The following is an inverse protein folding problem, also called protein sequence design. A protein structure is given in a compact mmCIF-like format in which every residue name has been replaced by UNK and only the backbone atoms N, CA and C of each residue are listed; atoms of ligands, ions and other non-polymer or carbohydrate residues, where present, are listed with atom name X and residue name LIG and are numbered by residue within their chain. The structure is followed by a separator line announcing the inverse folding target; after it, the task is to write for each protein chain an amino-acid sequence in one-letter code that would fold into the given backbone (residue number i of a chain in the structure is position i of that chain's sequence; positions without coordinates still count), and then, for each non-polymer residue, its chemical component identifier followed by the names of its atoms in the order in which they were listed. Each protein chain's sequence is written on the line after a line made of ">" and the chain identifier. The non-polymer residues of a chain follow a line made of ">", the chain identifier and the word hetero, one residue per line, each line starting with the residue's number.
data_IF_448611424284
#
_entry.id   IF_448611424284
#
_cell.length_a   1.000
_cell.length_b   1.000
_cell.length_c   1.000
_cell.angle_alpha   90.00
_cell.angle_beta   90.00
_cell.angle_gamma   90.00
#
_symmetry.space_group_name_H-M   'P 1'
#
loop_
_entity.id
_entity.type
_entity.pdbx_description
1 polymer ?
#
# COMPACT_ATOMS: atom_id res chain seq x y z
N UNK A 1 -2.92 7.85 -4.63
CA UNK A 1 -3.64 8.37 -3.53
C UNK A 1 -3.27 9.95 -3.81
N UNK A 2 -4.41 10.70 -4.75
CA UNK A 2 -4.90 11.76 -4.63
C UNK A 2 -5.83 12.36 -3.92
N UNK A 3 -5.94 12.96 -3.11
CA UNK A 3 -7.01 13.68 -2.40
C UNK A 3 -8.10 14.82 -2.87
N UNK A 4 -9.11 14.52 -2.95
CA UNK A 4 -10.35 15.18 -3.80
C UNK A 4 -10.52 15.58 -2.42
N UNK A 5 -10.40 17.11 -2.37
CA UNK A 5 -11.32 17.92 -1.19
C UNK A 5 -12.43 18.35 -2.10
N UNK A 6 -13.87 17.94 -1.68
CA UNK A 6 -15.01 18.62 -1.91
C UNK A 6 -15.13 19.80 -1.06
N UNK A 7 -15.08 20.84 -1.36
CA UNK A 7 -15.66 22.12 -0.80
C UNK A 7 -17.45 22.00 -1.07
N UNK A 8 -17.74 21.95 0.03
CA UNK A 8 -19.51 21.84 0.13
C UNK A 8 -20.10 23.45 0.70
N UNK A 9 -20.65 24.01 -0.59
CA UNK A 9 -21.46 25.24 -0.11
C UNK A 9 -22.72 25.05 0.50
N UNK A 10 -22.73 25.53 1.42
CA UNK A 10 -24.21 25.40 2.17
C UNK A 10 -24.94 26.84 1.86
N UNK A 11 -26.06 26.95 1.02
CA UNK A 11 -26.82 28.18 1.35
C UNK A 11 -27.41 28.25 2.62
N UNK A 12 -27.42 29.58 3.23
CA UNK A 12 -28.28 29.87 4.56
C UNK A 12 -29.58 30.37 3.81
N UNK A 13 -30.32 29.32 5.16
CA UNK A 13 -31.94 29.79 4.07
C UNK A 13 -32.53 30.57 5.43
N UNK A 14 -32.52 31.91 5.90
CA UNK A 14 -33.20 32.34 6.45
C UNK A 14 -34.97 31.61 6.63
N UNK A 15 -35.32 31.12 7.66
CA UNK A 15 -36.42 30.61 7.76
C UNK A 15 -37.09 31.88 9.18
N UNK A 16 -38.28 32.46 8.14
CA UNK A 16 -39.41 33.58 9.25
C UNK A 16 -40.21 32.53 10.34
N UNK A 17 -40.39 32.87 11.25
CA UNK A 17 -41.11 32.52 12.56
C UNK A 17 -42.78 33.15 12.47
N UNK A 18 -43.25 32.42 12.60
CA UNK A 18 -44.88 32.85 12.46
C UNK A 18 -44.89 31.72 13.85
N UNK A 19 -45.67 32.90 14.94
CA UNK A 19 -45.94 32.27 16.07
C UNK A 19 -47.06 32.00 15.98
N UNK A 20 -48.03 31.46 16.29
CA UNK A 20 -49.39 31.09 15.89
C UNK A 20 -49.52 30.49 17.19
N UNK A 21 -49.89 31.22 18.48
CA UNK A 21 -50.84 30.93 19.75
C UNK A 21 -52.25 30.07 19.28
N UNK A 22 -52.86 28.94 19.38
CA UNK A 22 -53.91 28.35 20.08
C UNK A 22 -53.78 27.51 21.10
N UNK A 23 -54.42 27.54 22.30
CA UNK A 23 -54.55 27.16 23.88
C UNK A 23 -55.64 26.38 23.59
N UNK A 24 -55.48 24.71 23.53
CA UNK A 24 -56.60 23.59 23.51
C UNK A 24 -56.21 22.66 24.40
N UNK A 25 -56.60 22.79 25.69
CA UNK A 25 -56.20 21.17 26.51
C UNK A 25 -57.22 20.29 26.28
N UNK A 26 -56.50 19.55 26.27
CA UNK A 26 -57.26 17.62 26.01
C UNK A 26 -55.87 17.07 26.73
N UNK A 27 -56.55 16.74 27.89
CA UNK A 27 -55.70 15.18 28.62
C UNK A 27 -55.72 14.22 28.05
N UNK A 28 -55.02 14.00 27.04
CA UNK A 28 -54.17 13.03 26.35
C UNK A 28 -52.98 12.16 27.16
N UNK A 29 -52.68 11.66 27.81
CA UNK A 29 -51.31 11.00 28.59
C UNK A 29 -50.50 11.08 27.07
N UNK A 30 -50.31 12.13 26.10
CA UNK A 30 -49.73 11.08 24.85
C UNK A 30 -47.78 10.68 26.39
N UNK A 31 -47.30 9.48 25.08
CA UNK A 31 -46.65 8.73 25.83
C UNK A 31 -45.77 9.68 25.63
N UNK A 32 -44.96 10.45 26.47
CA UNK A 32 -43.53 11.03 26.79
C UNK A 32 -42.40 10.17 25.31
N UNK A 33 -41.93 10.92 24.86
CA UNK A 33 -41.27 10.89 23.82
C UNK A 33 -40.25 9.95 24.08
N UNK A 34 -40.13 8.42 23.44
CA UNK A 34 -39.60 7.76 23.41
C UNK A 34 -38.34 8.04 23.37
N UNK A 35 -37.19 8.43 24.02
CA UNK A 35 -35.79 8.69 23.44
C UNK A 35 -35.54 7.55 23.17
N UNK A 36 -34.76 6.91 21.25
CA UNK A 36 -34.90 5.63 21.17
C UNK A 36 -33.46 6.15 20.93
N UNK A 37 -32.41 5.06 21.43
CA UNK A 37 -31.09 5.15 21.45
C UNK A 37 -30.60 4.97 20.58
N UNK A 38 -29.80 5.43 18.97
CA UNK A 38 -29.30 5.32 18.22
C UNK A 38 -27.71 4.52 18.43
N UNK A 39 -26.95 4.29 18.00
CA UNK A 39 -26.28 3.43 18.37
C UNK A 39 -24.55 4.34 17.97
N UNK A 40 -23.57 4.48 18.25
CA UNK A 40 -22.46 4.83 17.97
C UNK A 40 -22.24 4.69 16.29
N UNK A 41 -21.60 5.23 16.00
CA UNK A 41 -20.93 5.29 14.49
C UNK A 41 -18.98 6.06 14.11
N UNK A 42 -18.52 4.72 13.51
CA UNK A 42 -17.44 5.60 12.63
C UNK A 42 -17.16 6.71 12.25
N UNK A 43 -16.64 7.66 12.31
CA UNK A 43 -16.18 8.50 11.46
C UNK A 43 -15.40 8.36 10.33
N UNK A 44 -14.21 7.53 10.92
CA UNK A 44 -13.08 6.81 9.48
C UNK A 44 -13.39 5.42 9.79
N UNK A 45 -12.75 4.90 8.60
CA UNK A 45 -12.70 3.63 8.82
C UNK A 45 -11.17 3.13 8.47
N UNK A 46 -10.48 2.55 9.64
CA UNK A 46 -9.36 2.60 9.30
C UNK A 46 -9.09 1.10 9.91
N UNK A 47 -8.88 0.07 9.18
CA UNK A 47 -8.73 -1.27 9.15
C UNK A 47 -6.93 -1.82 8.75
N UNK A 48 -6.31 -0.96 8.60
CA UNK A 48 -5.17 -1.04 8.36
C UNK A 48 -4.00 0.11 8.63
N UNK A 49 -3.04 0.03 9.18
CA UNK A 49 -2.13 1.30 9.25
C UNK A 49 -0.54 0.65 9.31
N UNK A 50 0.02 1.55 8.65
CA UNK A 50 1.89 0.97 8.45
C UNK A 50 2.36 2.07 9.61
N UNK A 51 3.18 2.06 10.28
CA UNK A 51 3.93 3.00 11.41
C UNK A 51 5.82 2.54 11.40
N UNK A 52 6.01 3.83 11.79
CA UNK A 52 7.76 3.29 12.15
C UNK A 52 7.99 2.66 13.06
N UNK A 53 9.08 1.29 13.35
CA UNK A 53 9.18 1.40 14.96
C UNK A 53 9.85 2.34 15.28
N UNK A 54 10.09 2.46 16.87
CA UNK A 54 10.84 2.45 17.81
C UNK A 54 10.36 4.33 18.14
N UNK A 55 8.58 4.30 17.66
CA UNK A 55 7.67 5.29 18.39
C UNK A 55 6.28 5.06 18.83
N UNK A 56 5.72 5.95 19.55
CA UNK A 56 4.58 5.27 20.21
C UNK A 56 3.31 5.62 19.43
N UNK A 57 3.43 6.78 18.25
CA UNK A 57 2.06 7.24 17.23
C UNK A 57 1.76 5.81 16.85
N UNK A 58 0.20 5.79 16.51
CA UNK A 58 -0.46 4.89 16.11
C UNK A 58 -0.76 5.33 14.94
N UNK A 59 -2.45 6.04 15.61
CA UNK A 59 -3.57 6.41 14.59
C UNK A 59 -4.54 7.09 15.30
N UNK A 60 -5.46 7.79 14.91
CA UNK A 60 -6.63 8.00 15.62
C UNK A 60 -7.54 7.68 15.18
N UNK A 61 -8.95 7.23 15.65
CA UNK A 61 -10.69 6.74 15.19
C UNK A 61 -11.47 7.45 16.04
N UNK A 62 -11.89 7.70 15.47
CA UNK A 62 -13.04 9.15 14.99
C UNK A 62 -14.37 8.56 14.54
N UNK A 63 -15.45 8.44 16.30
CA UNK A 63 -17.00 8.02 16.31
C UNK A 63 -17.59 8.93 16.52
N UNK A 64 -18.59 8.86 16.35
CA UNK A 64 -19.99 10.12 17.03
C UNK A 64 -21.27 9.17 16.94
N UNK A 65 -22.34 10.08 17.80
CA UNK A 65 -23.62 9.49 18.37
C UNK A 65 -24.23 10.33 17.84
N UNK A 66 -25.58 10.01 16.85
CA UNK A 66 -26.91 10.66 16.46
C UNK A 66 -27.30 11.61 17.52
N UNK A 67 -27.34 11.08 18.52
CA UNK A 67 -28.17 11.78 20.01
C UNK A 67 -27.38 12.54 20.99
N UNK A 68 -25.80 12.48 20.13
CA UNK A 68 -24.78 13.33 21.04
C UNK A 68 -24.13 12.85 22.32
N UNK A 69 -24.64 11.50 22.69
CA UNK A 69 -24.35 11.12 23.75
C UNK A 69 -22.80 10.31 23.83
N UNK A 70 -22.51 10.70 25.09
CA UNK A 70 -20.49 10.65 25.23
C UNK A 70 -20.02 9.47 25.09
N UNK A 71 -19.29 8.86 24.57
CA UNK A 71 -18.56 7.83 24.17
C UNK A 71 -17.52 7.00 24.64
N UNK A 72 -17.14 6.03 24.73
CA UNK A 72 -16.53 5.75 25.44
C UNK A 72 -15.37 4.32 24.42
N UNK A 73 -14.49 4.77 24.77
CA UNK A 73 -13.43 3.60 23.75
C UNK A 73 -12.51 3.02 24.38
N UNK A 74 -12.47 1.58 24.14
CA UNK A 74 -11.45 0.45 24.77
C UNK A 74 -11.09 -0.63 23.77
N UNK A 75 -9.94 -1.44 24.05
CA UNK A 75 -9.33 -2.42 23.36
C UNK A 75 -9.74 -3.44 23.57
N UNK A 76 -9.52 -4.70 22.71
CA UNK A 76 -10.00 -5.96 22.72
C UNK A 76 -9.23 -6.73 21.46
N UNK A 77 -9.53 -7.95 21.45
CA UNK A 77 -8.69 -8.68 20.35
C UNK A 77 -7.32 -9.54 21.02
N UNK A 78 -6.70 -9.32 19.88
CA UNK A 78 -5.22 -10.36 20.03
C UNK A 78 -4.32 -9.97 20.58
N UNK A 79 -4.28 -8.46 20.43
CA UNK A 79 -2.71 -7.81 20.76
C UNK A 79 -2.96 -6.56 21.77
N UNK A 80 -4.46 -6.06 22.42
CA UNK A 80 -4.40 -4.97 23.27
C UNK A 80 -3.27 -4.62 24.07
N UNK A 81 -2.77 -5.84 24.40
CA UNK A 81 -1.83 -5.01 25.81
C UNK A 81 -0.91 -3.97 25.34
N UNK A 82 -0.74 -4.55 23.92
CA UNK A 82 0.45 -3.55 23.48
C UNK A 82 0.43 -1.90 23.39
N UNK A 83 -0.86 -1.78 23.50
CA UNK A 83 -1.51 -0.61 23.18
C UNK A 83 -2.68 0.20 24.35
N UNK A 84 -2.57 1.50 23.80
CA UNK A 84 -3.32 2.09 24.77
C UNK A 84 -4.15 3.06 23.91
N UNK A 85 -5.84 3.41 24.28
CA UNK A 85 -6.46 3.97 23.64
C UNK A 85 -7.01 5.14 24.71
N UNK A 86 -7.10 6.47 24.19
CA UNK A 86 -7.74 7.65 24.69
C UNK A 86 -9.09 7.86 24.87
N UNK A 87 -9.71 8.87 25.34
CA UNK A 87 -11.21 8.92 25.36
C UNK A 87 -11.46 10.22 23.78
N UNK A 88 -10.08 10.59 23.37
CA UNK A 88 -10.28 11.05 22.05
C UNK A 88 -10.10 10.42 20.48
N UNK A 89 -10.23 9.01 21.29
CA UNK A 89 -9.74 7.41 20.06
C UNK A 89 -8.10 8.08 19.29
N UNK A 90 -7.27 8.50 20.10
CA UNK A 90 -5.85 8.04 19.89
C UNK A 90 -5.36 6.96 20.13
N UNK A 91 -4.98 6.09 19.63
CA UNK A 91 -4.09 4.83 19.98
C UNK A 91 -2.39 5.03 20.14
N UNK A 92 -1.89 4.38 20.76
CA UNK A 92 -0.77 4.61 21.14
C UNK A 92 -0.66 3.28 21.28
N UNK A 93 1.19 3.45 20.83
CA UNK A 93 1.76 1.77 21.35
C UNK A 93 2.41 2.48 23.08
N UNK A 94 2.40 1.13 24.03
CA UNK A 94 2.75 1.47 25.38
C UNK A 94 4.35 1.28 25.79
N UNK A 95 4.60 0.85 24.65
CA UNK A 95 6.33 1.26 25.01
C UNK A 95 6.78 1.24 23.29
N UNK A 96 8.29 1.59 22.87
CA UNK A 96 8.56 1.85 21.81
C UNK A 96 8.62 0.45 20.94
N UNK A 97 8.20 -0.15 19.97
CA UNK A 97 7.98 -1.15 19.25
C UNK A 97 9.06 -1.34 18.66
N UNK A 98 9.88 -3.23 18.51
CA UNK A 98 10.49 -3.36 17.76
C UNK A 98 10.35 -3.95 16.56
N UNK A 99 10.77 -3.95 14.76
CA UNK A 99 10.60 -4.58 13.91
C UNK A 99 11.03 -6.48 14.06
N UNK A 100 12.07 -6.79 14.61
CA UNK A 100 12.14 -7.77 14.27
C UNK A 100 12.03 -8.60 16.28
N UNK A 101 11.32 -8.36 16.95
CA UNK A 101 10.63 -8.70 17.69
C UNK A 101 9.06 -9.00 17.30
N UNK A 102 8.47 -8.20 16.63
CA UNK A 102 7.05 -8.22 16.41
C UNK A 102 6.74 -6.96 15.23
N UNK A 103 6.34 -7.64 14.10
CA UNK A 103 6.44 -6.24 12.88
C UNK A 103 4.42 -6.57 12.70
N UNK A 104 3.71 -7.44 12.90
CA UNK A 104 2.42 -7.24 12.61
C UNK A 104 1.68 -7.58 14.00
N UNK A 105 0.50 -6.45 14.32
CA UNK A 105 -0.53 -6.68 15.74
C UNK A 105 -1.70 -6.73 15.02
N UNK A 106 -2.38 -7.16 15.93
CA UNK A 106 -4.59 -7.12 15.64
C UNK A 106 -4.49 -6.80 16.66
N UNK A 107 -5.71 -5.63 16.88
CA UNK A 107 -6.61 -5.32 17.67
C UNK A 107 -7.94 -4.79 17.01
N UNK A 108 -8.91 -4.88 18.31
CA UNK A 108 -10.48 -4.84 17.87
C UNK A 108 -10.49 -3.21 18.73
N UNK A 109 -10.98 -2.71 18.43
CA UNK A 109 -11.36 -0.83 18.84
C UNK A 109 -13.21 -0.76 19.03
N UNK A 110 -13.40 -0.83 20.46
CA UNK A 110 -14.56 -1.19 20.84
C UNK A 110 -15.63 0.68 21.41
N UNK A 111 -16.48 1.11 20.56
CA UNK A 111 -16.99 2.20 20.97
C UNK A 111 -18.09 2.20 21.56
N UNK A 112 -17.96 2.64 22.80
CA UNK A 112 -19.96 2.53 23.33
C UNK A 112 -20.11 3.86 23.66
N UNK A 113 -21.64 3.95 23.84
CA UNK A 113 -22.92 5.19 24.15
C UNK A 113 -22.68 4.75 26.01
N UNK A 114 -22.61 3.14 26.42
CA UNK A 114 -23.15 2.63 27.09
C UNK A 114 -24.42 1.79 27.17
N UNK A 115 -24.39 1.96 25.46
CA UNK A 115 -25.84 0.93 25.80
C UNK A 115 -25.46 -0.08 24.95
N UNK A 116 -25.04 0.72 23.68
CA UNK A 116 -24.62 -0.11 22.36
C UNK A 116 -23.22 0.11 22.15
N UNK A 117 -22.52 -1.25 21.46
CA UNK A 117 -21.42 -0.94 21.33
C UNK A 117 -21.15 -1.34 20.08
N UNK A 118 -20.08 -0.57 19.05
CA UNK A 118 -19.74 -0.74 17.94
C UNK A 118 -18.19 -1.54 18.04
N UNK A 119 -17.77 -2.04 17.17
CA UNK A 119 -16.13 -2.58 16.99
C UNK A 119 -15.62 -2.65 15.08
N UNK A 120 -14.38 -1.99 15.42
CA UNK A 120 -13.69 -2.35 14.03
C UNK A 120 -12.18 -2.82 14.55
N UNK A 121 -12.01 -3.89 13.48
CA UNK A 121 -10.43 -4.48 13.64
C UNK A 121 -9.63 -3.49 12.99
N UNK A 122 -8.48 -3.25 13.71
CA UNK A 122 -7.00 -2.78 13.27
C UNK A 122 -5.78 -3.36 13.34
N UNK A 123 -5.80 -3.88 12.26
CA UNK A 123 -4.01 -4.26 11.98
C UNK A 123 -2.91 -3.39 12.14
N UNK A 124 -1.84 -3.57 12.70
CA UNK A 124 -0.82 -2.38 12.34
C UNK A 124 0.33 -3.27 12.11
N UNK A 125 0.86 -2.76 11.04
CA UNK A 125 2.46 -2.89 10.53
C UNK A 125 3.36 -2.54 10.87
N UNK A 126 4.22 -2.96 11.12
CA UNK A 126 5.41 -2.30 11.82
C UNK A 126 6.66 -2.21 10.33
N UNK A 127 6.82 -1.17 10.62
CA UNK A 127 8.09 -0.66 9.19
C UNK A 127 9.28 -0.25 9.50
N UNK A 128 10.14 -1.19 9.41
CA UNK A 128 11.96 -1.14 10.06
C UNK A 128 12.42 0.39 9.55
N UNK A 129 12.58 0.89 10.37
CA UNK A 129 13.65 2.05 10.31
C UNK A 129 15.20 2.23 9.56
N UNK A 130 15.02 2.66 8.61
CA UNK A 130 16.31 3.13 7.38
C UNK A 130 16.87 4.28 7.84
N UNK A 131 17.94 4.75 8.00
CA UNK A 131 18.46 5.66 8.30
C UNK A 131 20.17 6.36 7.60
N UNK A 132 20.69 5.32 6.62
CA UNK A 132 21.38 5.08 5.87
C UNK A 132 20.94 6.58 4.55
N UNK A 133 21.98 7.07 4.25
CA UNK A 133 22.20 7.80 3.21
C UNK A 133 22.89 7.19 1.76
N UNK A 134 22.21 6.83 0.61
CA UNK A 134 22.82 6.65 -0.91
C UNK A 134 22.45 7.07 -1.76
N UNK A 135 23.22 8.05 -2.18
CA UNK A 135 22.88 8.53 -3.69
C UNK A 135 21.65 9.41 -3.57
N UNK A 136 21.38 10.23 -2.53
CA UNK A 136 19.85 11.19 -2.28
C UNK A 136 19.02 10.34 -1.48
N UNK A 137 19.36 8.85 -1.43
CA UNK A 137 18.12 8.32 -0.98
C UNK A 137 18.31 7.22 0.41
N UNK A 138 17.46 7.58 0.89
CA UNK A 138 17.03 7.02 2.58
C UNK A 138 16.88 5.23 2.39
N UNK A 139 18.37 4.71 2.59
CA UNK A 139 18.13 3.43 3.15
C UNK A 139 18.92 2.33 3.87
N UNK A 140 18.58 1.25 4.21
CA UNK A 140 19.10 0.44 5.09
C UNK A 140 20.87 -0.28 4.42
N UNK A 141 21.66 -0.35 5.36
CA UNK A 141 22.86 -1.54 5.12
C UNK A 141 22.73 -2.31 5.52
N UNK A 142 22.38 -3.19 5.38
CA UNK A 142 22.85 -4.81 5.78
C UNK A 142 23.24 -5.87 4.56
N UNK A 143 23.77 -7.16 4.89
CA UNK A 143 24.15 -8.03 4.09
C UNK A 143 23.03 -9.26 4.34
N UNK A 144 22.73 -9.89 3.14
CA UNK A 144 21.65 -10.55 2.62
C UNK A 144 21.43 -11.65 3.12
N UNK A 145 20.31 -11.94 3.49
CA UNK A 145 19.99 -13.26 4.40
C UNK A 145 19.41 -14.08 3.18
N UNK A 146 20.71 -14.77 3.06
CA UNK A 146 20.40 -15.94 1.81
C UNK A 146 20.04 -17.86 2.40
N UNK A 147 20.35 -17.35 3.93
CA UNK A 147 19.38 -18.62 4.68
C UNK A 147 17.78 -18.91 4.91
N UNK A 148 17.61 -17.46 4.84
CA UNK A 148 15.93 -17.49 4.83
C UNK A 148 15.10 -18.72 3.63
N UNK A 149 14.00 -18.92 4.10
CA UNK A 149 13.87 -20.24 3.32
C UNK A 149 12.69 -19.53 2.42
N UNK A 150 12.55 -19.80 1.03
CA UNK A 150 11.62 -18.93 -0.11
C UNK A 150 10.95 -19.98 -0.92
N UNK A 151 9.82 -19.64 -1.30
CA UNK A 151 8.71 -20.52 -1.36
C UNK A 151 7.87 -19.06 -2.21
N UNK A 152 8.31 -18.80 -3.73
CA UNK A 152 7.53 -18.23 -4.20
C UNK A 152 6.03 -17.82 -4.11
N UNK A 153 5.60 -19.23 -4.39
CA UNK A 153 4.21 -18.84 -4.58
C UNK A 153 3.67 -19.25 -3.29
N UNK A 154 4.25 -19.27 -2.28
CA UNK A 154 3.19 -19.46 -1.06
C UNK A 154 3.67 -18.11 -0.38
N UNK A 155 4.83 -17.33 -0.42
CA UNK A 155 5.29 -15.85 0.16
C UNK A 155 4.60 -14.73 -0.64
N UNK A 156 5.25 -14.58 -1.96
CA UNK A 156 4.66 -13.93 -2.98
C UNK A 156 3.53 -14.44 -3.96
N UNK A 157 2.27 -14.84 -3.81
CA UNK A 157 1.63 -15.05 -5.18
C UNK A 157 0.87 -13.80 -5.78
N UNK A 158 1.08 -13.89 -7.16
CA UNK A 158 1.15 -12.91 -7.59
C UNK A 158 -0.11 -13.98 -9.46
N UNK A 159 -0.73 -13.58 -9.49
CA UNK A 159 -1.14 -11.94 -10.02
C UNK A 159 -2.92 -12.14 -9.02
N UNK A 160 -2.61 -10.70 -8.47
CA UNK A 160 -4.29 -10.56 -7.95
C UNK A 160 -4.67 -9.73 -8.65
N UNK A 161 -6.45 -10.17 -8.70
CA UNK A 161 -7.74 -8.64 -9.04
C UNK A 161 -7.87 -8.27 -7.85
N UNK A 162 -7.25 -6.44 -8.09
CA UNK A 162 -7.34 -5.84 -6.92
C UNK A 162 -8.70 -5.10 -6.73
N UNK A 163 -9.07 -4.57 -7.84
CA UNK A 163 -10.50 -3.43 -8.35
C UNK A 163 -11.39 -4.37 -9.03
N UNK A 164 -10.98 -5.58 -9.08
CA UNK A 164 -12.40 -7.09 -8.60
C UNK A 164 -13.11 -6.87 -10.65
N UNK A 165 -12.39 -6.22 -11.29
CA UNK A 165 -12.76 -6.22 -12.96
C UNK A 165 -12.33 -7.45 -13.75
N UNK A 166 -11.63 -8.36 -13.47
CA UNK A 166 -11.16 -9.33 -13.72
C UNK A 166 -10.31 -9.78 -14.65
N UNK A 167 -9.56 -8.30 -15.09
CA UNK A 167 -8.20 -8.55 -14.74
C UNK A 167 -7.21 -7.93 -13.99
N UNK A 168 -6.53 -9.29 -13.71
CA UNK A 168 -4.94 -9.04 -12.58
C UNK A 168 -4.18 -8.02 -12.85
N UNK A 169 -3.41 -8.19 -11.84
CA UNK A 169 -2.89 -6.82 -12.23
C UNK A 169 -1.18 -6.77 -13.03
N UNK A 170 -1.30 -7.99 -14.16
CA UNK A 170 -0.23 -7.96 -15.09
C UNK A 170 -0.88 -7.74 -16.19
N UNK A 171 -2.33 -7.69 -15.86
CA UNK A 171 -3.15 -7.21 -17.40
C UNK A 171 -3.14 -5.25 -17.13
N UNK A 172 -3.07 -5.52 -16.06
CA UNK A 172 -3.38 -3.76 -15.50
C UNK A 172 -1.79 -3.03 -16.35
N UNK A 173 -0.19 -3.66 -16.09
CA UNK A 173 0.89 -3.25 -16.47
C UNK A 173 0.69 -3.26 -17.42
N UNK A 174 -0.09 -4.76 -18.48
CA UNK A 174 0.47 -4.32 -19.97
C UNK A 174 -0.81 -3.26 -20.68
N UNK A 175 -1.25 -3.16 -19.66
CA UNK A 175 -2.99 -2.33 -20.65
C UNK A 175 -1.96 -0.83 -19.93
N UNK A 176 -1.44 -0.51 -18.56
CA UNK A 176 -0.74 1.06 -18.79
C UNK A 176 0.44 1.19 -19.42
N UNK A 177 0.98 0.26 -19.85
CA UNK A 177 2.15 0.31 -20.81
C UNK A 177 2.44 0.20 -22.21
N UNK A 178 1.04 0.39 -22.29
CA UNK A 178 0.62 -0.09 -23.74
C UNK A 178 1.14 1.10 -24.60
N UNK A 179 1.92 0.94 -25.96
CA UNK A 179 2.36 2.37 -26.75
C UNK A 179 1.45 2.34 -28.23
N UNK A 180 -0.04 3.61 -27.76
CA UNK A 180 -0.58 3.70 -28.27
C UNK A 180 -0.40 4.34 -29.50
N UNK A 181 0.91 4.24 -30.42
CA UNK A 181 1.54 4.75 -31.73
C UNK A 181 1.87 4.84 -32.92
N UNK A 182 1.13 3.23 -33.38
CA UNK A 182 1.01 2.20 -33.80
C UNK A 182 -0.15 1.47 -34.17
N UNK A 183 -0.93 1.93 -35.63
CA UNK A 183 -2.00 1.36 -35.99
C UNK A 183 -2.32 -0.24 -36.31
N UNK A 184 -1.02 -0.43 -36.89
CA UNK A 184 -1.21 -2.58 -36.82
C UNK A 184 -0.86 -2.94 -35.55
N UNK A 185 -0.64 -2.44 -34.54
CA UNK A 185 -0.39 -2.75 -33.09
C UNK A 185 -1.04 -2.74 -32.48
N UNK A 186 -2.48 -2.42 -32.43
CA UNK A 186 -3.65 -2.01 -31.13
C UNK A 186 -3.21 -2.95 -29.85
N UNK A 187 -3.98 -2.07 -28.86
CA UNK A 187 -3.94 -3.16 -27.35
C UNK A 187 -5.51 -3.81 -27.89
N UNK A 188 -5.26 -5.28 -28.06
CA UNK A 188 -6.39 -6.08 -28.33
C UNK A 188 -6.34 -6.96 -26.88
N UNK A 189 -7.63 -7.28 -25.96
CA UNK A 189 -8.26 -8.55 -25.39
C UNK A 189 -9.12 -9.57 -25.81
N UNK A 190 -8.36 -10.22 -25.40
CA UNK A 190 -9.60 -11.51 -25.04
C UNK A 190 -10.92 -11.29 -25.51
N UNK A 191 -11.68 -12.30 -25.74
CA UNK A 191 -13.07 -12.20 -26.21
C UNK A 191 -13.84 -11.92 -24.93
N UNK A 192 -13.56 -12.44 -23.74
CA UNK A 192 -13.86 -12.19 -22.23
C UNK A 192 -13.72 -10.57 -21.72
N UNK A 193 -12.70 -9.90 -22.68
CA UNK A 193 -11.76 -8.70 -22.07
C UNK A 193 -10.98 -8.81 -20.75
N UNK A 194 -11.06 -9.91 -20.46
CA UNK A 194 -9.98 -10.25 -19.10
C UNK A 194 -8.65 -10.19 -19.49
N UNK A 195 -8.33 -11.01 -20.34
CA UNK A 195 -6.74 -10.76 -21.22
C UNK A 195 -6.71 -9.99 -22.21
N UNK A 196 -5.29 -9.13 -22.04
CA UNK A 196 -4.51 -8.80 -23.25
C UNK A 196 -3.90 -9.67 -23.75
N UNK A 197 -3.98 -9.67 -25.11
CA UNK A 197 -3.58 -10.38 -25.97
C UNK A 197 -2.35 -9.81 -27.15
N UNK A 198 -3.06 -8.80 -27.59
CA UNK A 198 -1.46 -7.78 -28.22
C UNK A 198 -1.84 -6.82 -28.27
N UNK A 199 -0.66 -6.25 -28.61
CA UNK A 199 -0.64 -3.85 -27.98
C UNK A 199 1.12 -3.89 -28.86
N UNK A 200 1.51 -3.04 -28.55
CA UNK A 200 2.72 -2.68 -28.53
C UNK A 200 4.04 -1.83 -27.59
N UNK A 201 4.38 -2.99 -27.06
CA UNK A 201 5.73 -2.75 -25.41
C UNK A 201 6.90 -2.61 -25.90
N UNK A 202 7.39 -1.61 -25.48
CA UNK A 202 8.90 -1.01 -25.26
C UNK A 202 9.54 -1.93 -24.19
N UNK A 203 10.74 -2.77 -24.50
CA UNK A 203 11.90 -3.53 -23.26
C UNK A 203 12.52 -2.62 -23.22
N UNK A 204 12.66 -1.80 -22.13
CA UNK A 204 14.15 -0.68 -22.02
C UNK A 204 15.65 -1.91 -21.84
N UNK A 205 14.70 -3.25 -21.62
CA UNK A 205 16.37 -3.40 -20.92
C UNK A 205 17.03 -4.20 -22.08
N UNK A 206 16.96 -4.52 -23.68
CA UNK A 206 17.55 -4.77 -24.65
C UNK A 206 17.10 -4.30 -25.55
N UNK A 207 16.30 -2.95 -25.37
CA UNK A 207 15.80 -1.36 -26.24
C UNK A 207 15.14 -2.51 -27.84
N UNK A 208 14.48 -3.43 -27.78
CA UNK A 208 13.06 -4.11 -28.96
C UNK A 208 11.79 -4.21 -28.19
N UNK A 209 11.02 -4.08 -29.55
CA UNK A 209 9.43 -4.17 -29.41
C UNK A 209 8.98 -5.45 -29.28
N UNK A 210 7.72 -5.43 -28.12
CA UNK A 210 7.26 -6.76 -28.63
C UNK A 210 5.60 -6.18 -28.75
N UNK A 211 4.98 -7.65 -29.54
CA UNK A 211 3.73 -7.09 -29.98
C UNK A 211 2.58 -8.02 -29.50
N UNK A 212 2.90 -9.26 -29.14
CA UNK A 212 2.21 -10.36 -28.44
C UNK A 212 2.44 -10.23 -26.96
N UNK A 213 1.17 -10.21 -26.30
CA UNK A 213 1.49 -10.36 -24.74
C UNK A 213 1.73 -11.36 -24.33
N UNK A 214 2.36 -12.75 -25.10
CA UNK A 214 3.00 -13.77 -24.56
C UNK A 214 4.40 -13.86 -24.45
N UNK A 215 5.17 -12.69 -25.23
CA UNK A 215 6.20 -12.72 -25.50
C UNK A 215 6.59 -11.30 -24.27
N UNK A 216 5.97 -10.96 -23.54
CA UNK A 216 6.18 -9.93 -22.61
C UNK A 216 5.68 -10.61 -21.25
N UNK A 217 6.48 -10.39 -20.06
CA UNK A 217 6.43 -10.75 -18.44
C UNK A 217 6.61 -9.20 -18.12
N UNK A 218 5.92 -9.59 -16.98
CA UNK A 218 6.23 -7.92 -15.97
C UNK A 218 7.21 -8.61 -14.83
N UNK A 219 7.84 -7.79 -15.11
CA UNK A 219 9.13 -8.02 -14.23
C UNK A 219 9.07 -7.15 -12.97
N UNK A 220 9.50 -7.60 -11.90
CA UNK A 220 9.86 -7.01 -10.60
C UNK A 220 11.26 -6.23 -10.49
N UNK A 221 11.67 -4.63 -10.82
CA UNK A 221 12.76 -4.86 -11.01
C UNK A 221 13.67 -4.58 -10.03
N UNK A 222 13.46 -4.92 -8.95
CA UNK A 222 13.59 -5.81 -7.79
C UNK A 222 13.14 -6.98 -7.85
N UNK A 223 13.81 -7.76 -8.30
CA UNK A 223 13.39 -9.53 -8.16
C UNK A 223 12.60 -9.89 -6.42
N UNK A 224 11.26 -10.68 -7.29
CA UNK A 224 11.05 -10.88 -5.74
C UNK A 224 11.50 -12.57 -4.96
N UNK A 225 12.89 -12.70 -4.97
CA UNK A 225 13.66 -13.23 -4.54
C UNK A 225 15.07 -12.66 -4.29
N UNK A 226 15.42 -11.40 -4.71
CA UNK A 226 16.29 -10.43 -4.23
C UNK A 226 15.44 -9.65 -3.44
N UNK A 227 14.47 -8.96 -3.32
CA UNK A 227 13.93 -8.49 -2.39
C UNK A 227 13.83 -9.25 -1.09
N UNK A 228 13.31 -10.77 -1.25
CA UNK A 228 13.82 -11.48 -0.17
C UNK A 228 14.47 -11.84 0.91
N UNK A 229 15.55 -12.01 -0.22
CA UNK A 229 17.28 -11.84 0.13
C UNK A 229 17.95 -10.64 1.13
N UNK A 230 17.33 -9.61 0.55
CA UNK A 230 17.30 -7.67 1.40
C UNK A 230 16.57 -8.02 2.06
N UNK A 231 15.83 -8.63 2.76
CA UNK A 231 15.22 -8.51 4.30
C UNK A 231 13.53 -8.65 4.40
N UNK A 232 13.02 -8.95 2.84
CA UNK A 232 11.14 -8.91 2.93
C UNK A 232 11.00 -10.55 3.17
N UNK A 233 11.97 -11.68 3.52
CA UNK A 233 11.72 -12.41 4.33
C UNK A 233 11.07 -12.55 5.57
N UNK A 234 11.14 -11.32 6.20
CA UNK A 234 10.66 -11.04 7.15
C UNK A 234 9.34 -9.85 7.04
N UNK A 235 9.00 -9.70 6.20
CA UNK A 235 7.57 -8.83 5.92
C UNK A 235 6.57 -9.72 6.25
N UNK A 236 5.50 -9.07 7.12
CA UNK A 236 3.99 -9.87 6.79
C UNK A 236 3.55 -10.37 5.84
N UNK A 237 2.91 -11.16 5.92
CA UNK A 237 2.38 -12.10 4.53
C UNK A 237 1.75 -10.92 3.60
N UNK A 238 0.42 -9.98 4.33
CA UNK A 238 -0.26 -9.56 3.68
C UNK A 238 0.70 -8.00 3.18
N UNK A 239 2.17 -7.71 3.46
CA UNK A 239 3.30 -7.03 3.14
C UNK A 239 3.68 -7.46 1.91
N UNK A 240 4.10 -8.80 2.33
CA UNK A 240 4.79 -9.62 0.61
C UNK A 240 3.60 -9.55 -0.06
N UNK A 241 2.14 -10.05 -0.65
CA UNK A 241 1.49 -9.58 -0.91
C UNK A 241 1.27 -8.31 -1.64
N UNK A 242 1.62 -6.98 -0.98
CA UNK A 242 1.42 -5.97 -1.35
C UNK A 242 2.64 -5.70 -2.22
N UNK A 243 3.85 -5.74 -2.08
CA UNK A 243 4.84 -5.51 -2.91
C UNK A 243 4.80 -6.58 -3.74
N UNK A 244 4.39 -7.85 -4.23
CA UNK A 244 4.53 -8.56 -5.32
C UNK A 244 3.11 -8.39 -6.27
N UNK A 245 2.44 -7.24 -6.06
CA UNK A 245 1.33 -7.38 -6.94
C UNK A 245 1.12 -5.46 -6.86
N UNK A 246 2.25 -4.80 -6.68
CA UNK A 246 2.05 -3.14 -6.52
C UNK A 246 1.98 -2.59 -7.47
N UNK A 247 0.73 -2.65 -8.50
CA UNK A 247 0.76 -1.00 -9.58
C UNK A 247 0.56 0.13 -9.97
N UNK A 248 0.81 0.68 -8.25
CA UNK A 248 0.50 1.88 -7.69
C UNK A 248 2.24 3.04 -7.45
N UNK A 249 2.95 1.96 -7.55
CA UNK A 249 4.38 2.29 -7.52
C UNK A 249 4.91 2.08 -9.03
N UNK A 250 5.08 2.72 -9.60
CA UNK A 250 5.44 3.07 -11.30
C UNK A 250 7.38 2.67 -11.60
N UNK A 251 7.58 2.37 -10.31
CA UNK A 251 9.22 1.83 -10.05
C UNK A 251 9.34 0.49 -10.34
N UNK A 252 8.67 -0.54 -9.59
CA UNK A 252 8.41 -1.71 -9.00
C UNK A 252 8.10 -2.86 -10.36
N UNK A 253 6.98 -2.92 -10.80
CA UNK A 253 6.92 -3.25 -11.86
C UNK A 253 6.96 -3.06 -13.41
N UNK A 254 7.43 -3.55 -14.46
CA UNK A 254 7.19 -3.06 -15.67
C UNK A 254 7.41 -4.36 -16.73
N UNK A 255 6.90 -3.99 -17.77
CA UNK A 255 6.66 -4.88 -19.18
C UNK A 255 7.93 -5.24 -19.87
N UNK A 256 8.31 -6.08 -20.19
CA UNK A 256 10.14 -6.19 -20.49
C UNK A 256 9.69 -7.92 -21.31
N UNK A 257 10.40 -8.12 -22.39
CA UNK A 257 10.85 -9.04 -22.94
C UNK A 257 11.22 -10.95 -21.93
N UNK A 258 10.38 -11.46 -22.47
CA UNK A 258 11.00 -12.71 -21.36
C UNK A 258 12.41 -13.30 -21.61
N UNK A 259 13.15 -12.94 -22.38
CA UNK A 259 14.64 -13.42 -22.27
C UNK A 259 15.42 -12.25 -21.58
N UNK A 260 14.49 -10.91 -21.86
CA UNK A 260 15.61 -9.93 -20.66
C UNK A 260 15.22 -10.26 -19.55
N UNK A 261 14.13 -10.23 -19.00
CA UNK A 261 13.64 -11.14 -18.01
C UNK A 261 13.98 -12.54 -17.13
N UNK A 262 14.22 -13.24 -18.24
CA UNK A 262 15.38 -14.15 -17.65
C UNK A 262 16.37 -14.49 -17.64
N UNK A 263 16.76 -13.18 -18.24
CA UNK A 263 18.74 -13.23 -18.42
C UNK A 263 18.91 -12.07 -16.68
N UNK A 264 18.13 -11.58 -16.64
CA UNK A 264 18.14 -10.65 -15.23
C UNK A 264 18.05 -11.40 -13.91
N UNK A 265 17.08 -12.29 -13.78
CA UNK A 265 16.55 -13.75 -12.96
C UNK A 265 16.46 -12.52 -11.32
N UNK A 266 17.30 -12.91 -10.55
CA UNK A 266 17.24 -12.97 -9.65
C UNK A 266 18.52 -11.96 -8.96
N UNK A 267 19.19 -11.18 -10.06
CA UNK A 267 20.43 -10.88 -10.13
C UNK A 267 20.18 -8.81 -9.25
N UNK A 268 21.12 -8.93 -8.72
CA UNK A 268 21.26 -7.24 -8.14
C UNK A 268 22.06 -6.53 -9.25
N UNK A 269 22.30 -5.42 -9.20
CA UNK A 269 22.98 -4.44 -10.20
C UNK A 269 24.97 -4.74 -10.22
N UNK A 270 24.89 -5.59 -9.20
CA UNK A 270 26.42 -6.07 -9.25
C UNK A 270 27.21 -7.14 -10.19
N UNK A 271 25.72 -8.35 -10.43
CA UNK A 271 25.72 -9.18 -11.09
C UNK A 271 24.94 -9.04 -12.58
N UNK A 272 23.97 -8.24 -12.56
CA UNK A 272 23.47 -8.12 -13.86
C UNK A 272 22.95 -6.67 -14.05
N UNK A 273 22.75 -6.08 -15.33
CA UNK A 273 22.52 -4.94 -15.56
C UNK A 273 21.78 -5.09 -17.10
N UNK A 274 21.00 -4.01 -17.61
CA UNK A 274 20.32 -4.48 -18.94
C UNK A 274 21.26 -4.02 -19.99
N UNK A 275 21.05 -4.63 -21.16
CA UNK A 275 21.94 -4.68 -22.32
C UNK A 275 21.91 -3.17 -23.20
N UNK A 276 20.71 -2.84 -22.92
CA UNK A 276 20.74 -1.33 -23.35
C UNK A 276 20.79 -0.16 -22.38
N UNK A 277 22.58 -0.04 -22.46
CA UNK A 277 23.25 1.35 -21.73
C UNK A 277 22.48 2.69 -21.46
N UNK A 278 21.79 2.67 -22.30
CA UNK A 278 20.95 3.97 -22.32
C UNK A 278 20.00 4.02 -21.54
N UNK A 279 19.69 3.27 -20.27
CA UNK A 279 18.51 2.81 -19.98
C UNK A 279 19.51 2.50 -18.11
N UNK A 280 20.72 2.53 -17.98
CA UNK A 280 21.07 2.09 -16.97
C UNK A 280 21.01 2.85 -15.92
N UNK A 281 21.00 4.34 -16.03
CA UNK A 281 20.53 5.47 -14.60
C UNK A 281 19.37 5.22 -14.13
N UNK A 282 18.18 4.91 -15.29
CA UNK A 282 16.98 4.60 -14.90
C UNK A 282 16.52 3.88 -14.17
N UNK A 283 16.89 2.48 -14.32
CA UNK A 283 17.13 1.23 -14.05
C UNK A 283 17.72 1.41 -12.52
N UNK A 284 18.66 1.96 -12.55
CA UNK A 284 20.01 2.04 -10.87
C UNK A 284 18.90 2.80 -9.94
N UNK A 285 18.16 4.02 -10.91
CA UNK A 285 17.35 4.86 -10.02
C UNK A 285 15.71 4.20 -9.81
N UNK A 286 15.14 3.62 -10.48
CA UNK A 286 14.06 2.82 -9.78
C UNK A 286 14.45 1.94 -8.91
N UNK A 287 16.02 1.00 -9.03
CA UNK A 287 15.82 0.12 -8.16
C UNK A 287 16.32 0.58 -6.71
N UNK A 288 16.78 2.11 -6.65
CA UNK A 288 17.19 2.72 -5.50
C UNK A 288 15.66 3.37 -4.62
N UNK A 289 15.16 3.84 -5.66
CA UNK A 289 13.91 3.93 -5.28
C UNK A 289 12.70 2.85 -4.45
N UNK A 290 12.75 1.58 -5.08
CA UNK A 290 11.98 0.48 -4.51
C UNK A 290 12.58 -0.22 -3.40
N UNK A 291 14.51 -0.02 -3.19
CA UNK A 291 15.09 -0.81 -1.79
C UNK A 291 14.88 0.45 -0.73
N UNK A 292 14.26 1.92 -1.41
CA UNK A 292 14.32 2.78 -0.41
C UNK A 292 12.68 2.80 0.31
N UNK A 293 11.63 2.72 -0.74
CA UNK A 293 10.01 2.80 -0.43
C UNK A 293 9.91 1.51 0.30
N UNK A 294 10.28 0.69 0.06
CA UNK A 294 10.12 -0.88 0.62
C UNK A 294 10.79 -1.08 1.74
N UNK A 295 11.86 -0.76 2.12
CA UNK A 295 13.28 -0.74 2.99
C UNK A 295 13.60 -1.59 3.16
N UNK A 296 14.52 -2.05 1.58
CA UNK A 296 14.91 -3.41 1.46
C UNK A 296 16.43 -3.13 1.71
N UNK A 297 17.11 -3.87 2.07
CA UNK A 297 18.77 -3.86 2.16
C UNK A 297 19.60 -4.03 1.09
N UNK A 298 20.64 -2.95 0.84
CA UNK A 298 21.55 -2.61 0.13
C UNK A 298 23.05 -3.21 1.16
N UNK A 299 23.44 -4.54 0.33
CA UNK A 299 24.51 -5.09 0.10
C UNK A 299 25.80 -4.34 0.07
N UNK A 300 27.28 -4.84 0.96
CA UNK A 300 28.36 -4.33 0.72
C UNK A 300 28.55 -4.27 -1.10
N UNK A 301 28.60 -5.14 -1.93
CA UNK A 301 29.06 -5.27 -3.07
C UNK A 301 27.93 -4.86 -4.08
N UNK A 302 26.92 -5.07 -3.79
CA UNK A 302 25.48 -3.93 -4.22
C UNK A 302 25.95 -2.52 -4.35
N UNK A 303 26.41 -2.09 -3.16
CA UNK A 303 26.56 -0.44 -3.19
C UNK A 303 28.16 -0.11 -3.76
N UNK A 304 29.16 -1.20 -4.10
CA UNK A 304 30.25 -0.87 -4.89
C UNK A 304 29.66 -0.75 -6.11
N UNK A 305 29.06 -1.96 -6.76
CA UNK A 305 28.66 -1.86 -8.41
C UNK A 305 27.71 -0.63 -8.51
N UNK A 306 26.73 -0.24 -7.85
CA UNK A 306 26.03 0.86 -8.08
C UNK A 306 26.84 2.13 -7.81
N UNK A 307 27.64 2.71 -7.06
CA UNK A 307 28.56 3.75 -6.82
C UNK A 307 29.52 3.48 -8.12
N UNK A 308 29.64 2.75 -8.85
CA UNK A 308 30.68 2.70 -10.14
C UNK A 308 29.94 2.63 -11.15
N UNK A 309 28.79 1.79 -11.47
CA UNK A 309 27.77 2.08 -12.40
C UNK A 309 27.48 3.94 -12.32
N UNK A 310 26.74 4.20 -11.40
CA UNK A 310 26.82 6.01 -11.78
C UNK A 310 27.47 6.57 -12.31
N UNK A 311 28.73 5.91 -11.84
CA UNK A 311 30.11 6.97 -12.17
C UNK A 311 30.18 6.61 -13.67
N UNK A 312 30.65 5.67 -13.95
CA UNK A 312 30.58 4.49 -15.45
C UNK A 312 29.81 5.67 -16.34
N UNK A 313 28.79 5.63 -15.61
CA UNK A 313 27.07 5.77 -16.92
C UNK A 313 26.49 7.41 -16.57
N UNK A 314 27.63 8.05 -15.53
CA UNK A 314 27.38 10.01 -15.66
C UNK A 314 26.20 9.84 -15.16
N UNK A 315 25.10 9.38 -14.32
CA UNK A 315 24.15 9.70 -13.92
C UNK A 315 24.18 10.65 -13.06
N UNK A 316 22.96 12.01 -13.37
CA UNK A 316 22.76 12.63 -12.32
C UNK A 316 21.45 11.91 -11.57
N UNK A 317 22.40 12.71 -9.93
CA UNK A 317 21.72 12.67 -8.55
C UNK A 317 20.57 13.35 -8.71
#
# INVERSE_FOLDING_TARGET
>A
MKYFVLRSIFPLIAATIIIVSCGGGGGGTDPAPQITNNPPFFINNVGEVEVDEMQLSVTTISANDSDGDLLQYSLSGNDPSYFSISNQGVVTFNQPPSYFDKNEFSILINVTDNIISITQSLTVFLLRVCSDSFLGKTVCFEEENTSAEYDRSNDYPTWQDWDGDCQNNRHEVLESEHIDDDVNHPLTFSSDGCYVDSGKWFDPYDNLYYFSSSDVQIDHVVALFEAHKSGAWSFPAARKLKFANNIDFDDLLIAVGGSSNASKGSSDPSDWMPDNTSYHCEYLEKWLNIKSEFRLSLDADEREAITDLYQENTCQN
#
